data_IF_532837050625
#
_entry.id   IF_532837050625
#
_cell.length_a   1.000
_cell.length_b   1.000
_cell.length_c   1.000
_cell.angle_alpha   90.00
_cell.angle_beta   90.00
_cell.angle_gamma   90.00
#
_symmetry.space_group_name_H-M   'P 1'
#
loop_
_entity.id
_entity.type
_entity.pdbx_description
1 polymer ?
#
# COMPACT_ATOMS: atom_id res chain seq x y z
N UNK A 1 23.58 43.65 -94.45
CA UNK A 1 22.43 43.25 -93.61
C UNK A 1 23.01 42.38 -92.27
N UNK A 2 22.40 42.78 -91.18
CA UNK A 2 22.23 42.32 -89.73
C UNK A 2 21.73 41.11 -89.14
N UNK A 3 22.26 40.44 -89.08
CA UNK A 3 21.91 39.78 -87.71
C UNK A 3 22.72 38.39 -86.98
N UNK A 4 23.55 39.17 -85.69
CA UNK A 4 23.69 38.35 -84.72
C UNK A 4 22.73 37.12 -83.96
N UNK A 5 22.71 36.36 -83.90
CA UNK A 5 22.06 35.13 -83.33
C UNK A 5 23.06 34.62 -81.90
N UNK A 6 22.42 34.94 -80.54
CA UNK A 6 23.25 35.06 -79.27
C UNK A 6 22.41 33.88 -78.37
N UNK A 7 23.30 33.22 -78.49
CA UNK A 7 23.20 31.71 -77.72
C UNK A 7 23.17 32.01 -76.27
N UNK A 8 22.01 32.37 -76.12
CA UNK A 8 21.59 31.84 -74.28
C UNK A 8 21.92 30.94 -73.33
N UNK A 9 23.42 30.55 -72.72
CA UNK A 9 22.90 29.11 -72.01
C UNK A 9 22.33 29.96 -70.82
N UNK A 10 21.35 28.83 -70.23
CA UNK A 10 20.55 28.98 -69.07
C UNK A 10 21.31 28.05 -68.42
N UNK A 11 21.88 28.49 -66.75
CA UNK A 11 22.50 27.20 -65.95
C UNK A 11 21.40 27.05 -65.10
N UNK A 12 20.61 25.74 -65.06
CA UNK A 12 20.04 25.23 -63.91
C UNK A 12 20.52 25.23 -62.76
N UNK A 13 20.68 25.86 -61.44
CA UNK A 13 20.64 26.21 -60.39
C UNK A 13 20.37 24.87 -59.87
N UNK A 14 20.58 23.78 -59.38
CA UNK A 14 19.81 22.40 -58.44
C UNK A 14 20.12 23.38 -57.06
N UNK A 15 18.63 23.46 -56.58
CA UNK A 15 18.41 23.98 -55.17
C UNK A 15 18.22 22.74 -54.57
N UNK A 16 19.61 22.60 -53.12
CA UNK A 16 19.23 21.28 -52.83
C UNK A 16 18.46 21.40 -50.99
N UNK A 17 17.66 21.04 -51.93
CA UNK A 17 16.23 20.96 -50.59
C UNK A 17 17.20 20.04 -49.15
N UNK A 18 16.80 20.96 -48.10
CA UNK A 18 17.58 20.66 -46.63
C UNK A 18 16.10 19.67 -46.45
N UNK A 19 15.80 18.09 -46.53
CA UNK A 19 15.18 17.51 -46.14
C UNK A 19 15.17 17.60 -44.63
N UNK A 20 14.43 18.25 -43.72
CA UNK A 20 14.64 17.53 -42.36
C UNK A 20 13.14 16.54 -41.77
N UNK A 21 14.04 15.62 -41.51
CA UNK A 21 13.74 14.26 -41.07
C UNK A 21 13.37 14.52 -40.16
N UNK A 22 11.86 14.42 -39.26
CA UNK A 22 11.36 14.18 -38.01
C UNK A 22 11.30 13.05 -37.97
N UNK A 23 12.10 12.71 -36.31
CA UNK A 23 11.36 11.98 -35.81
C UNK A 23 10.54 11.75 -34.79
N UNK A 24 9.60 11.14 -34.55
CA UNK A 24 8.43 11.22 -33.44
C UNK A 24 9.07 10.11 -32.50
N UNK A 25 9.41 10.04 -31.26
CA UNK A 25 9.45 8.89 -30.04
C UNK A 25 8.53 8.94 -29.22
N UNK A 26 7.31 7.81 -29.35
CA UNK A 26 6.40 7.57 -28.09
C UNK A 26 7.21 6.68 -26.92
N UNK A 27 7.59 8.03 -25.99
CA UNK A 27 8.32 6.72 -24.60
C UNK A 27 6.96 6.83 -24.04
N UNK A 28 7.12 5.77 -23.59
CA UNK A 28 6.61 4.87 -22.63
C UNK A 28 6.83 4.42 -21.63
N UNK A 29 6.55 4.95 -20.61
CA UNK A 29 6.81 4.84 -19.24
C UNK A 29 5.53 3.81 -18.14
N UNK A 30 6.54 2.55 -18.17
CA UNK A 30 5.42 1.92 -17.65
C UNK A 30 5.36 2.46 -15.58
N UNK A 31 4.19 2.91 -15.20
CA UNK A 31 3.99 3.16 -14.11
C UNK A 31 3.62 2.26 -13.73
N UNK A 32 4.18 1.47 -12.81
CA UNK A 32 3.79 0.00 -12.05
C UNK A 32 3.49 0.71 -11.06
N UNK A 33 2.15 0.13 -10.25
CA UNK A 33 1.55 0.79 -9.22
C UNK A 33 2.75 0.41 -8.48
N UNK A 34 3.14 1.73 -7.17
CA UNK A 34 3.38 1.11 -5.86
C UNK A 34 2.58 0.41 -5.11
N UNK A 35 2.76 -0.88 -4.91
CA UNK A 35 2.16 -1.55 -4.00
C UNK A 35 2.85 -1.74 -2.80
N UNK A 36 2.21 -1.16 -1.60
CA UNK A 36 2.60 -0.95 0.03
C UNK A 36 2.59 -2.57 0.07
N UNK A 37 3.33 -3.12 0.42
CA UNK A 37 3.09 -4.61 1.28
C UNK A 37 2.07 -4.32 2.60
N UNK A 38 1.51 -5.21 2.93
CA UNK A 38 1.07 -5.65 4.31
C UNK A 38 2.28 -5.03 5.69
N UNK A 39 1.95 -4.81 6.29
CA UNK A 39 2.73 -4.47 7.31
C UNK A 39 2.87 -5.53 8.35
N UNK A 40 3.54 -6.42 8.42
CA UNK A 40 3.75 -7.57 9.50
C UNK A 40 3.33 -6.84 10.85
N UNK A 41 3.93 -5.66 11.04
CA UNK A 41 3.84 -4.62 12.64
C UNK A 41 2.30 -4.23 12.24
N UNK A 42 1.61 -4.54 12.93
CA UNK A 42 0.04 -3.71 13.31
C UNK A 42 0.59 -1.78 13.56
N UNK A 43 0.10 -0.95 12.61
CA UNK A 43 0.20 0.67 13.16
C UNK A 43 -1.16 0.93 13.42
N UNK A 44 -1.94 0.62 14.79
CA UNK A 44 -2.84 0.88 15.33
C UNK A 44 -2.54 2.55 16.19
N UNK A 45 -3.66 2.74 15.34
CA UNK A 45 -3.92 4.63 15.62
C UNK A 45 -5.10 4.76 16.82
N UNK A 46 -4.53 5.64 17.74
CA UNK A 46 -5.66 5.81 19.05
C UNK A 46 -6.76 7.02 18.65
N UNK A 47 -8.04 6.21 19.05
CA UNK A 47 -9.38 7.17 18.62
C UNK A 47 -9.42 8.13 19.84
N UNK A 48 -8.92 9.49 20.16
CA UNK A 48 -9.06 10.04 21.09
C UNK A 48 -10.08 10.64 21.77
N UNK A 49 -11.41 10.32 21.21
CA UNK A 49 -12.91 10.78 21.51
C UNK A 49 -13.73 9.84 21.45
N UNK A 50 -13.22 8.52 21.39
CA UNK A 50 -14.08 7.38 21.42
C UNK A 50 -13.77 6.19 22.12
N UNK A 51 -14.62 6.04 22.97
CA UNK A 51 -14.40 4.99 24.35
C UNK A 51 -15.26 3.51 24.37
N UNK A 52 -15.52 2.44 24.46
CA UNK A 52 -16.17 1.42 24.58
C UNK A 52 -15.77 0.54 26.43
N UNK A 53 -17.27 0.97 26.80
CA UNK A 53 -16.85 0.61 28.33
C UNK A 53 -15.74 1.33 29.02
N UNK A 54 -15.35 2.67 28.94
CA UNK A 54 -14.37 3.14 29.67
C UNK A 54 -12.75 2.81 28.95
N UNK A 55 -12.96 1.81 27.99
CA UNK A 55 -11.29 1.90 27.48
C UNK A 55 -11.15 3.00 26.30
N UNK A 56 -10.20 3.37 25.74
CA UNK A 56 -9.36 3.76 25.02
C UNK A 56 -9.72 2.92 23.75
N UNK A 57 -10.44 3.47 22.28
CA UNK A 57 -10.62 2.52 21.37
C UNK A 57 -9.47 2.93 20.14
N UNK A 58 -8.87 2.12 19.58
CA UNK A 58 -7.63 1.81 18.59
C UNK A 58 -8.44 1.17 16.97
N UNK A 59 -7.88 2.22 16.06
CA UNK A 59 -8.00 1.70 14.49
C UNK A 59 -7.11 1.24 13.88
N UNK A 60 -6.88 0.22 12.76
CA UNK A 60 -5.88 -0.13 11.99
C UNK A 60 -5.82 0.77 10.59
N UNK A 61 -4.01 1.34 10.84
CA UNK A 61 -4.06 2.04 9.83
C UNK A 61 -3.99 0.75 8.29
N UNK A 62 -3.28 -0.08 8.72
CA UNK A 62 -3.33 -1.32 7.19
C UNK A 62 -3.80 -2.34 8.31
N UNK A 63 -3.66 -3.07 6.87
CA UNK A 63 -4.40 -4.54 7.72
C UNK A 63 -2.94 -5.57 7.71
N UNK A 64 -3.91 -6.02 9.02
CA UNK A 64 -2.32 -6.81 9.90
C UNK A 64 -2.32 -8.25 9.55
N UNK A 65 -1.91 -9.34 8.68
CA UNK A 65 -1.98 -10.34 8.36
C UNK A 65 -1.07 -11.49 9.55
N UNK A 66 -1.14 -12.34 10.07
CA UNK A 66 -0.81 -13.66 10.74
C UNK A 66 -0.92 -14.58 10.70
N UNK A 67 -0.22 -15.45 10.35
CA UNK A 67 -0.37 -16.91 10.87
C UNK A 67 -0.09 -17.43 12.03
N UNK A 68 -0.98 -18.44 12.25
CA UNK A 68 -1.17 -19.17 13.59
C UNK A 68 -0.18 -20.49 13.31
N UNK A 69 0.90 -20.65 13.92
CA UNK A 69 2.07 -22.01 14.04
C UNK A 69 1.41 -23.24 14.33
N UNK A 70 0.39 -23.43 15.16
CA UNK A 70 -0.58 -24.07 15.81
C UNK A 70 -1.41 -25.22 14.51
N UNK A 71 -2.71 -23.61 14.06
CA UNK A 71 -3.71 -24.39 13.00
C UNK A 71 -3.33 -24.32 11.58
N UNK A 72 -2.09 -23.20 11.26
CA UNK A 72 -1.50 -23.24 9.97
C UNK A 72 -2.72 -21.89 9.33
N UNK A 73 -3.79 -21.68 10.10
CA UNK A 73 -4.84 -20.63 9.49
C UNK A 73 -3.64 -18.96 9.59
N UNK A 74 -4.44 -18.53 8.70
CA UNK A 74 -4.10 -17.04 7.88
C UNK A 74 -4.68 -16.12 8.58
N UNK A 75 -4.69 -15.61 9.26
CA UNK A 75 -5.97 -14.34 10.01
C UNK A 75 -5.00 -12.92 8.89
N UNK A 76 -6.07 -12.10 8.82
CA UNK A 76 -5.68 -10.97 8.47
C UNK A 76 -6.95 -10.43 8.58
N UNK A 77 -6.50 -9.63 9.89
CA UNK A 77 -7.37 -8.39 10.30
C UNK A 77 -6.97 -6.86 9.17
N UNK A 78 -8.38 -6.77 8.93
CA UNK A 78 -8.39 -5.22 8.00
C UNK A 78 -8.07 -3.77 8.40
N UNK A 79 -7.67 -3.23 7.40
CA UNK A 79 -7.42 -1.63 7.78
C UNK A 79 -8.66 -0.91 8.47
N UNK A 80 -8.63 -0.40 8.93
CA UNK A 80 -9.50 0.06 9.63
C UNK A 80 -10.58 -0.79 10.76
N UNK A 81 -10.26 -1.79 10.79
CA UNK A 81 -10.64 -2.77 12.34
C UNK A 81 -10.65 -1.84 13.46
N UNK A 82 -11.95 -1.17 14.34
CA UNK A 82 -11.55 -1.10 16.13
C UNK A 82 -11.58 -2.09 16.69
N UNK A 83 -10.41 -2.06 17.58
CA UNK A 83 -10.19 -2.66 18.75
C UNK A 83 -9.87 -2.09 20.02
N UNK A 84 -10.31 -2.74 21.10
CA UNK A 84 -10.32 -2.19 22.59
C UNK A 84 -9.77 -2.62 23.51
N UNK A 85 -9.07 -3.78 22.88
CA UNK A 85 -7.80 -4.60 23.65
C UNK A 85 -8.77 -5.46 24.81
N UNK A 86 -9.73 -5.61 25.23
CA UNK A 86 -10.66 -6.06 25.46
C UNK A 86 -10.02 -7.59 26.27
N UNK A 87 -8.97 -8.17 25.69
CA UNK A 87 -8.52 -9.74 25.72
C UNK A 87 -7.29 -9.40 26.83
N UNK A 88 -6.95 -8.09 26.97
CA UNK A 88 -5.50 -7.93 28.00
C UNK A 88 -6.38 -7.51 29.35
N UNK A 89 -5.50 -8.35 29.90
CA UNK A 89 -6.29 -7.84 31.52
C UNK A 89 -6.00 -6.79 32.08
N UNK A 90 -7.16 -6.22 33.23
CA UNK A 90 -7.38 -4.79 33.25
C UNK A 90 -6.22 -4.18 34.18
N UNK A 91 -4.59 -4.97 34.68
CA UNK A 91 -4.44 -3.91 35.10
C UNK A 91 -2.87 -3.82 34.31
N UNK A 92 -3.21 -4.37 33.18
CA UNK A 92 -2.20 -4.27 31.75
C UNK A 92 -2.37 -3.19 31.10
N UNK A 93 -3.96 -3.17 30.96
CA UNK A 93 -4.50 -2.18 30.04
C UNK A 93 -3.77 -0.29 29.93
N UNK A 94 -3.21 -0.01 31.51
CA UNK A 94 -2.56 1.22 31.57
C UNK A 94 -1.37 1.18 31.29
N UNK A 95 -0.48 0.34 30.67
CA UNK A 95 1.16 0.31 30.50
C UNK A 95 1.32 -0.33 29.21
N UNK A 96 -0.21 -0.75 28.75
CA UNK A 96 0.41 -1.22 27.64
C UNK A 96 0.58 -0.28 26.26
N UNK A 97 1.74 -1.03 25.62
CA UNK A 97 2.13 0.11 24.14
C UNK A 97 1.09 -0.68 23.29
N UNK A 98 0.38 0.10 22.67
CA UNK A 98 -0.43 -0.34 22.21
C UNK A 98 0.38 -0.87 20.40
N UNK A 99 1.47 -0.32 20.32
CA UNK A 99 2.65 -1.57 19.32
C UNK A 99 3.10 -2.52 20.09
N UNK A 100 3.13 -3.20 21.45
CA UNK A 100 3.61 -4.02 22.03
C UNK A 100 3.11 -5.46 21.82
N UNK A 101 3.91 -6.44 21.92
CA UNK A 101 3.44 -7.84 21.51
C UNK A 101 2.52 -8.49 22.04
N UNK A 102 2.03 -7.99 22.74
CA UNK A 102 0.64 -8.42 23.48
C UNK A 102 -0.69 -7.65 22.75
N UNK A 103 -0.60 -6.42 22.61
CA UNK A 103 -1.64 -5.61 22.08
C UNK A 103 -1.49 -6.16 20.35
N UNK A 104 -0.51 -6.43 19.74
CA UNK A 104 -0.57 -6.95 18.57
C UNK A 104 -1.24 -8.52 18.57
N UNK A 105 -1.07 -9.37 19.89
CA UNK A 105 -1.91 -10.85 19.78
C UNK A 105 -3.42 -10.10 20.11
N UNK A 106 -3.73 -9.22 21.01
CA UNK A 106 -4.49 -8.93 20.99
C UNK A 106 -6.10 -8.37 20.02
N UNK A 107 -4.72 -7.83 18.68
CA UNK A 107 -5.88 -7.63 17.55
C UNK A 107 -6.43 -8.80 16.87
N UNK A 108 -5.48 -9.61 17.31
CA UNK A 108 -6.32 -10.88 16.30
C UNK A 108 -7.10 -11.44 17.04
N UNK A 109 -7.27 -11.71 18.44
CA UNK A 109 -8.12 -12.38 19.33
C UNK A 109 -9.76 -11.22 19.18
N UNK A 110 -9.46 -9.82 19.37
CA UNK A 110 -10.50 -9.36 19.30
C UNK A 110 -11.43 -9.28 17.79
N UNK A 111 -10.28 -9.85 16.92
CA UNK A 111 -10.93 -10.07 15.09
C UNK A 111 -11.75 -10.93 15.38
N UNK A 112 -11.08 -12.12 15.65
CA UNK A 112 -11.71 -13.58 15.60
C UNK A 112 -12.97 -13.47 16.42
N UNK A 113 -13.03 -13.13 17.95
CA UNK A 113 -14.20 -12.68 18.57
C UNK A 113 -15.18 -12.07 18.03
N UNK A 114 -14.72 -10.69 17.18
CA UNK A 114 -15.66 -10.26 16.53
C UNK A 114 -16.76 -10.94 15.39
N UNK A 115 -15.62 -12.01 14.70
CA UNK A 115 -16.17 -12.95 13.51
C UNK A 115 -17.28 -13.58 14.23
N UNK A 116 -16.94 -13.95 15.80
CA UNK A 116 -17.81 -15.32 16.64
C UNK A 116 -18.04 -16.75 15.69
N UNK A 117 -17.24 -17.16 14.93
CA UNK A 117 -17.31 -18.63 14.50
C UNK A 117 -18.32 -19.39 14.80
N UNK A 118 -19.32 -20.55 14.88
CA UNK A 118 -19.97 -20.98 15.65
C UNK A 118 -19.04 -22.05 16.26
N UNK A 119 -18.46 -22.22 17.32
CA UNK A 119 -17.82 -23.63 17.74
C UNK A 119 -16.56 -23.00 18.27
N UNK A 120 -15.99 -21.78 17.73
CA UNK A 120 -14.20 -21.50 17.60
C UNK A 120 -13.76 -21.00 18.61
N UNK A 121 -14.88 -20.02 19.35
CA UNK A 121 -14.21 -19.37 20.71
C UNK A 121 -13.04 -19.59 21.63
N UNK A 122 -12.76 -21.51 21.46
CA UNK A 122 -11.52 -21.99 22.23
C UNK A 122 -10.81 -21.83 21.53
N UNK A 123 -10.41 -22.04 20.09
CA UNK A 123 -9.46 -21.80 18.78
C UNK A 123 -9.03 -20.52 18.82
N UNK A 124 -9.95 -19.27 19.06
CA UNK A 124 -9.76 -18.17 18.98
C UNK A 124 -8.24 -17.95 20.13
N UNK A 125 -9.08 -18.37 21.42
CA UNK A 125 -8.31 -17.89 22.86
C UNK A 125 -7.01 -19.18 22.75
N UNK A 126 -6.71 -20.03 21.87
CA UNK A 126 -5.57 -20.98 21.57
C UNK A 126 -4.87 -20.22 20.84
N UNK A 127 -5.81 -19.49 19.70
CA UNK A 127 -4.43 -18.42 18.96
C UNK A 127 -4.14 -17.49 19.43
N UNK A 128 -4.91 -16.65 20.16
CA UNK A 128 -4.33 -15.48 21.16
C UNK A 128 -3.10 -16.14 21.87
N UNK A 129 -3.43 -17.22 22.45
CA UNK A 129 -1.87 -17.64 23.04
C UNK A 129 -1.01 -17.83 22.73
N UNK A 130 -0.86 -18.17 21.31
CA UNK A 130 0.21 -18.77 20.45
C UNK A 130 0.35 -17.62 19.84
N UNK A 131 -0.12 -16.43 19.73
CA UNK A 131 0.31 -15.05 18.87
C UNK A 131 1.01 -14.71 20.12
N UNK A 132 0.95 -14.18 21.37
CA UNK A 132 1.72 -13.89 22.34
C UNK A 132 2.91 -14.71 22.57
N UNK A 133 3.18 -15.60 22.43
CA UNK A 133 4.20 -16.05 22.55
C UNK A 133 5.16 -15.97 21.24
N UNK A 134 4.52 -15.73 19.69
CA UNK A 134 5.34 -16.00 18.44
C UNK A 134 5.34 -14.47 18.49
N UNK A 135 4.98 -13.33 19.48
CA UNK A 135 5.47 -11.57 19.25
C UNK A 135 6.29 -11.99 20.48
N UNK A 136 6.80 -12.72 21.39
CA UNK A 136 7.78 -12.68 22.19
C UNK A 136 7.29 -11.77 23.55
N UNK A 137 5.92 -12.46 23.81
CA UNK A 137 5.41 -12.15 25.19
C UNK A 137 5.68 -13.14 26.21
N UNK A 138 6.64 -13.15 27.59
CA UNK A 138 6.21 -13.85 28.25
C UNK A 138 5.67 -15.05 28.40
N UNK A 139 5.96 -16.03 28.26
CA UNK A 139 4.93 -17.72 28.34
C UNK A 139 3.98 -17.43 30.35
N UNK A 140 4.82 -16.52 31.10
CA UNK A 140 3.75 -17.02 32.04
C UNK A 140 2.13 -15.30 32.17
N UNK A 141 3.14 -14.26 31.36
CA UNK A 141 2.29 -13.66 30.88
C UNK A 141 1.02 -14.14 29.61
N UNK A 142 1.42 -14.50 29.10
CA UNK A 142 0.50 -15.15 27.95
C UNK A 142 -0.28 -16.31 28.58
N UNK A 143 0.15 -17.40 29.65
CA UNK A 143 -0.57 -17.81 30.27
C UNK A 143 -1.85 -17.52 30.92
N UNK A 144 -0.95 -16.36 31.77
CA UNK A 144 -2.38 -15.57 32.55
C UNK A 144 -3.64 -14.92 31.70
N UNK A 145 -2.70 -14.10 30.69
CA UNK A 145 -3.83 -13.51 30.16
C UNK A 145 -4.84 -14.65 29.00
N UNK A 146 -4.35 -15.84 28.44
CA UNK A 146 -5.02 -17.13 28.50
C UNK A 146 -6.55 -17.33 29.15
N UNK A 147 -5.20 -17.79 30.85
CA UNK A 147 -6.71 -18.20 31.47
C UNK A 147 -8.14 -16.96 32.28
N UNK A 148 -7.82 -15.94 31.72
CA UNK A 148 -8.46 -14.74 31.60
C UNK A 148 -9.28 -14.66 30.79
N UNK A 149 -9.00 -14.66 29.55
CA UNK A 149 -9.68 -14.98 28.78
C UNK A 149 -10.80 -16.25 28.11
N UNK A 150 -10.12 -17.38 28.26
CA UNK A 150 -10.79 -18.59 28.66
C UNK A 150 -12.07 -18.93 29.70
N UNK A 151 -11.61 -18.23 31.05
CA UNK A 151 -12.94 -18.10 32.05
C UNK A 151 -13.84 -17.03 31.91
N UNK A 152 -13.40 -15.47 31.24
CA UNK A 152 -14.12 -14.96 31.33
C UNK A 152 -14.61 -14.03 29.54
N UNK A 153 -14.21 -14.62 28.92
CA UNK A 153 -14.39 -13.92 27.47
C UNK A 153 -15.45 -14.43 26.82
N UNK A 154 -16.50 -15.81 27.39
CA UNK A 154 -17.79 -15.88 26.87
C UNK A 154 -18.79 -14.75 26.30
N UNK A 155 -19.14 -13.77 27.40
CA UNK A 155 -19.99 -12.60 27.27
C UNK A 155 -19.24 -11.55 25.73
N UNK A 156 -18.40 -11.98 25.55
CA UNK A 156 -17.68 -11.06 24.56
C UNK A 156 -17.51 -11.67 23.15
N UNK A 157 -18.02 -12.93 22.86
CA UNK A 157 -17.56 -14.01 22.00
C UNK A 157 -19.50 -13.50 20.94
N UNK A 158 -18.85 -12.98 19.85
CA UNK A 158 -19.77 -12.50 18.70
C UNK A 158 -20.57 -11.80 18.44
N UNK A 159 -20.33 -10.55 19.20
CA UNK A 159 -21.08 -9.06 19.40
C UNK A 159 -21.01 -8.66 18.35
N UNK A 160 -22.51 -7.56 17.99
CA UNK A 160 -22.48 -7.05 16.64
C UNK A 160 -21.75 -5.92 16.82
N UNK A 161 -21.63 -5.73 17.75
CA UNK A 161 -20.97 -3.94 17.77
C UNK A 161 -19.46 -3.76 17.74
N UNK A 162 -18.77 -5.30 18.07
CA UNK A 162 -17.26 -5.54 17.94
C UNK A 162 -16.88 -5.48 16.43
N UNK A 163 -17.88 -5.55 15.54
CA UNK A 163 -17.26 -5.47 14.11
C UNK A 163 -17.77 -4.34 13.45
N UNK A 164 -17.23 -3.40 13.73
CA UNK A 164 -16.76 -1.98 13.53
C UNK A 164 -15.16 -1.47 13.02
N UNK A 165 -15.86 0.06 12.30
CA UNK A 165 -14.91 0.23 11.34
C UNK A 165 -14.79 1.84 11.46
N UNK A 166 -13.43 2.64 11.44
CA UNK A 166 -13.24 3.84 11.29
C UNK A 166 -12.18 4.39 10.71
N UNK A 167 -12.17 4.88 9.78
CA UNK A 167 -11.05 5.96 9.24
C UNK A 167 -10.52 6.46 10.01
N UNK A 168 -9.51 6.81 10.81
CA UNK A 168 -8.85 7.45 11.06
C UNK A 168 -8.40 9.05 10.57
N UNK A 169 -8.97 9.24 9.33
CA UNK A 169 -9.08 10.20 8.91
C UNK A 169 -10.18 10.74 9.49
N UNK A 170 -11.29 10.53 9.65
CA UNK A 170 -12.49 10.89 9.99
C UNK A 170 -13.17 10.18 10.91
N UNK A 171 -12.51 10.53 12.05
CA UNK A 171 -13.10 9.58 13.13
C UNK A 171 -14.59 9.72 13.94
N UNK A 172 -15.27 10.91 13.28
CA UNK A 172 -16.52 11.36 13.94
C UNK A 172 -17.81 10.75 12.36
N UNK A 173 -17.05 10.06 11.29
CA UNK A 173 -18.06 9.67 10.24
C UNK A 173 -18.39 7.81 11.16
N UNK A 174 -20.04 7.66 10.38
CA UNK A 174 -20.27 6.19 10.64
C UNK A 174 -19.76 5.75 9.20
N UNK A 175 -19.35 5.15 9.19
CA UNK A 175 -18.10 4.06 8.40
C UNK A 175 -19.44 2.70 8.55
N UNK A 176 -19.41 2.06 7.44
CA UNK A 176 -19.78 0.85 6.91
C UNK A 176 -18.90 -0.36 6.70
N UNK A 177 -19.08 -1.68 7.46
CA UNK A 177 -18.23 -2.26 6.80
C UNK A 177 -17.56 -2.47 5.63
N UNK A 178 -16.29 -2.58 5.32
CA UNK A 178 -15.90 -2.19 4.16
C UNK A 178 -15.99 -3.18 2.98
N UNK A 179 -16.07 -4.15 3.81
CA UNK A 179 -16.80 -5.19 3.54
C UNK A 179 -17.76 -6.50 4.02
N UNK A 180 -18.24 -7.14 3.55
CA UNK A 180 -19.63 -8.54 4.31
C UNK A 180 -18.44 -9.04 5.08
N UNK A 181 -18.99 -9.51 6.55
CA UNK A 181 -18.67 -10.23 7.78
C UNK A 181 -18.39 -11.54 7.43
N UNK A 182 -16.90 -11.89 7.20
CA UNK A 182 -16.44 -13.38 6.91
C UNK A 182 -17.16 -14.63 7.89
N UNK A 183 -17.30 -15.48 7.12
CA UNK A 183 -17.83 -16.77 8.33
C UNK A 183 -16.63 -17.07 8.87
N UNK A 184 -15.66 -17.27 8.72
CA UNK A 184 -14.36 -18.20 8.89
C UNK A 184 -13.38 -17.06 9.30
N UNK A 185 -12.66 -16.91 10.39
CA UNK A 185 -11.50 -15.84 10.67
C UNK A 185 -9.90 -16.21 9.81
N UNK A 186 -10.17 -17.43 9.01
CA UNK A 186 -8.80 -17.68 8.71
C UNK A 186 -9.32 -17.21 6.89
N UNK A 187 -8.31 -16.54 5.93
CA UNK A 187 -8.39 -16.36 4.40
C UNK A 187 -7.86 -17.24 3.70
N UNK A 188 -6.42 -17.72 4.33
CA UNK A 188 -6.03 -19.32 4.03
C UNK A 188 -5.49 -20.05 5.52
N UNK A 189 -5.11 -21.31 4.40
CA UNK A 189 -4.46 -22.13 5.27
C UNK A 189 -2.92 -22.41 4.85
N UNK A 190 -2.31 -22.40 5.43
CA UNK A 190 -0.41 -22.92 5.09
C UNK A 190 -0.05 -23.53 5.93
N UNK A 191 0.72 -24.96 5.44
CA UNK A 191 1.61 -25.92 6.31
C UNK A 191 2.62 -25.09 6.94
N UNK A 192 2.64 -24.91 9.02
CA UNK A 192 3.19 -24.40 9.56
C UNK A 192 3.73 -22.80 9.06
N UNK A 193 2.88 -22.38 8.53
CA UNK A 193 2.69 -20.99 7.93
C UNK A 193 4.49 -20.54 7.45
N UNK A 194 4.69 -22.00 6.17
CA UNK A 194 5.80 -21.67 5.61
C UNK A 194 5.73 -20.96 4.23
N UNK A 195 6.57 -19.94 4.12
CA UNK A 195 6.67 -19.00 3.07
C UNK A 195 5.38 -18.11 3.09
N UNK A 196 4.88 -17.55 4.26
CA UNK A 196 4.25 -16.49 5.22
C UNK A 196 4.84 -15.31 4.91
N UNK A 197 5.82 -14.96 5.19
CA UNK A 197 6.59 -13.35 5.12
C UNK A 197 7.24 -13.51 3.58
N UNK A 198 7.38 -14.67 2.68
CA UNK A 198 7.79 -14.18 1.35
C UNK A 198 6.17 -14.03 1.08
N UNK A 199 5.16 -14.12 1.04
CA UNK A 199 3.92 -13.76 0.44
C UNK A 199 3.56 -12.76 0.76
N UNK A 200 4.06 -12.16 2.29
CA UNK A 200 3.50 -10.86 2.64
C UNK A 200 4.60 -9.85 1.92
N UNK A 201 5.88 -10.42 1.60
CA UNK A 201 6.99 -9.35 0.94
C UNK A 201 6.45 -9.47 -0.53
N UNK A 202 6.04 -9.91 -1.56
CA UNK A 202 5.22 -9.82 -2.61
C UNK A 202 4.38 -8.87 -2.64
N UNK A 203 4.00 -8.40 -1.62
CA UNK A 203 2.66 -7.11 -1.72
C UNK A 203 1.32 -7.94 -1.69
N UNK A 204 1.19 -9.14 -1.35
CA UNK A 204 -0.03 -9.96 -1.35
C UNK A 204 -1.12 -9.72 -0.27
N UNK A 205 -2.26 -8.59 -0.36
CA UNK A 205 -3.04 -8.27 0.47
C UNK A 205 -4.27 -9.19 0.49
N UNK A 206 -5.00 -9.39 2.02
CA UNK A 206 -6.20 -9.85 1.67
C UNK A 206 -7.75 -9.38 1.40
N UNK A 207 -7.33 -7.89 1.57
CA UNK A 207 -8.35 -6.73 1.30
C UNK A 207 -7.78 -5.89 0.33
N UNK A 208 -8.88 -5.70 -0.50
CA UNK A 208 -8.57 -5.24 -1.33
C UNK A 208 -8.40 -3.29 -1.58
N UNK A 209 -8.01 -2.61 -1.48
CA UNK A 209 -7.68 -1.46 -1.31
C UNK A 209 -8.29 -0.52 -2.81
N UNK A 210 -9.32 0.49 -2.70
CA UNK A 210 -9.86 0.97 -3.72
C UNK A 210 -8.46 2.08 -4.28
N UNK A 211 -7.71 0.93 -5.47
CA UNK A 211 -6.55 2.45 -5.75
C UNK A 211 -7.10 3.56 -6.15
N UNK A 212 -6.13 4.82 -5.51
CA UNK A 212 -6.39 5.67 -6.39
C UNK A 212 -6.98 5.81 -8.13
N UNK A 213 -7.54 6.40 -8.69
CA UNK A 213 -7.55 6.43 -10.13
C UNK A 213 -6.33 7.00 -10.97
N UNK A 214 -5.44 6.46 -11.11
CA UNK A 214 -3.98 6.86 -11.79
C UNK A 214 -4.87 7.61 -12.60
N UNK A 215 -4.22 9.21 -12.96
CA UNK A 215 -4.66 9.64 -13.86
C UNK A 215 -3.03 10.02 -14.98
N UNK A 216 -3.11 9.12 -15.84
CA UNK A 216 -1.84 8.85 -16.22
C UNK A 216 -1.76 10.21 -17.68
N UNK A 217 -1.00 10.87 -17.23
CA UNK A 217 -0.73 12.29 -18.36
C UNK A 217 -0.60 11.25 -19.66
N UNK A 218 -1.11 12.12 -20.78
CA UNK A 218 -0.91 11.81 -22.11
C UNK A 218 0.42 11.06 -21.96
N UNK A 219 1.10 10.53 -23.48
CA UNK A 219 2.40 10.51 -23.54
C UNK A 219 2.86 12.02 -24.25
N UNK A 220 3.80 12.25 -23.85
CA UNK A 220 4.29 12.90 -24.78
C UNK A 220 5.34 13.22 -25.19
N UNK A 221 5.00 13.55 -26.55
CA UNK A 221 5.50 13.43 -27.78
C UNK A 221 6.77 14.35 -27.73
N UNK A 222 8.10 13.91 -27.74
CA UNK A 222 8.99 15.02 -27.89
C UNK A 222 9.48 14.72 -29.42
N UNK A 223 9.44 16.06 -29.78
CA UNK A 223 9.96 16.09 -31.04
C UNK A 223 11.41 16.82 -30.93
N UNK A 224 12.37 15.62 -31.45
CA UNK A 224 14.12 16.33 -31.53
C UNK A 224 13.70 16.58 -33.12
N UNK A 225 14.26 17.89 -32.90
CA UNK A 225 15.05 18.14 -34.39
C UNK A 225 16.25 18.38 -34.17
N UNK A 226 16.84 16.53 -35.14
CA UNK A 226 18.51 17.01 -35.52
C UNK A 226 18.55 17.16 -37.05
N UNK A 227 18.49 18.55 -36.97
CA UNK A 227 19.45 19.40 -37.94
C UNK A 227 20.60 20.13 -37.16
N UNK A 228 21.81 20.87 -38.04
CA UNK A 228 22.71 21.44 -37.58
C UNK A 228 22.15 23.03 -36.86
N UNK A 229 23.04 23.37 -35.70
CA UNK A 229 22.35 23.93 -34.83
C UNK A 229 22.81 25.70 -35.51
N UNK A 230 22.71 25.84 -36.68
CA UNK A 230 22.82 27.15 -37.06
C UNK A 230 22.02 28.11 -36.97
N UNK A 231 20.99 27.94 -36.94
CA UNK A 231 19.89 29.02 -36.07
C UNK A 231 19.82 29.31 -35.01
N UNK A 232 20.97 28.67 -33.77
CA UNK A 232 21.53 29.05 -32.07
C UNK A 232 22.40 30.01 -32.65
N UNK A 233 23.69 29.43 -33.66
CA UNK A 233 24.62 30.43 -33.43
C UNK A 233 23.97 31.88 -33.92
N UNK A 234 22.86 31.61 -35.05
CA UNK A 234 22.19 33.58 -35.69
C UNK A 234 21.77 34.31 -34.40
N UNK A 235 21.04 33.47 -33.46
CA UNK A 235 20.42 34.32 -32.38
C UNK A 235 21.70 34.52 -31.17
N UNK A 236 23.01 34.01 -30.90
CA UNK A 236 23.77 34.52 -30.22
C UNK A 236 24.03 35.99 -29.96
N UNK A 237 24.52 36.75 -29.25
CA UNK A 237 24.90 37.86 -29.29
C UNK A 237 26.18 38.32 -29.35
N UNK A 238 27.06 37.67 -29.53
CA UNK A 238 28.73 37.42 -30.04
C UNK A 238 28.53 37.44 -31.46
N UNK A 239 29.73 38.09 -31.68
CA UNK A 239 30.19 38.50 -33.06
C UNK A 239 30.57 37.25 -33.88
N UNK A 240 30.14 36.70 -35.28
CA UNK A 240 30.85 35.94 -35.73
C UNK A 240 32.31 35.97 -36.44
N UNK A 241 32.93 34.67 -35.74
CA UNK A 241 34.62 35.23 -36.32
C UNK A 241 34.30 34.84 -37.88
N UNK A 242 35.07 35.69 -38.50
CA UNK A 242 35.18 35.65 -39.68
C UNK A 242 36.88 34.51 -39.95
N UNK A 243 36.47 33.15 -40.90
CA UNK A 243 36.88 32.79 -41.12
C UNK A 243 38.50 33.30 -41.76
N UNK A 244 39.88 33.26 -40.92
CA UNK A 244 40.87 33.86 -41.86
C UNK A 244 40.83 32.54 -43.15
N UNK A 245 40.99 33.42 -44.08
CA UNK A 245 41.12 32.83 -45.46
C UNK A 245 42.48 32.45 -45.30
N UNK A 246 42.88 31.21 -45.02
CA UNK A 246 44.77 30.13 -45.12
C UNK A 246 45.01 30.76 -46.56
N UNK A 247 46.07 32.00 -46.48
CA UNK A 247 46.88 31.98 -47.78
C UNK A 247 48.64 31.28 -47.22
#
# INVERSE_FOLDING_TARGET
>A
MRSLLFLSAAALSLTACATTTTTQTTVYIPVAPVVTPSSLTPQPVILFNKTKNGRKLFTLNEEFPYCDPGTGKVIVVPRWYVTDFASVPWFGQSVIDPQGPTARAAIIHDYLYAIGEKGKREEADDIFYRAMISFGVDEWQARTAYTAVRTGGEKGYGLKDDWSFIDPTRPDGVQPAPFPKPKTGAVRIMSRCAGFKDLIQTGWRAYPIAQPVVNVPPPVTVTEKTGPADWVQDKLPWPKKKKDEKK
#
